data_IF_610985688718
#
_entry.id   IF_610985688718
#
_cell.length_a   1.000
_cell.length_b   1.000
_cell.length_c   1.000
_cell.angle_alpha   90.00
_cell.angle_beta   90.00
_cell.angle_gamma   90.00
#
_symmetry.space_group_name_H-M   'P 1'
#
loop_
_entity.id
_entity.type
_entity.pdbx_description
1 polymer ?
#
# COMPACT_ATOMS: atom_id res chain seq x y z
N UNK A 1 8.90 -12.61 -3.74
CA UNK A 1 7.62 -11.95 -4.74
C UNK A 1 7.03 -12.96 -5.11
N UNK A 2 5.50 -12.52 -5.24
CA UNK A 2 4.44 -13.28 -5.22
C UNK A 2 3.60 -12.45 -6.55
N UNK A 3 2.90 -13.22 -7.18
CA UNK A 3 1.63 -12.96 -7.93
C UNK A 3 0.21 -13.60 -7.74
N UNK A 4 -0.38 -12.52 -7.86
CA UNK A 4 -1.88 -13.46 -7.07
C UNK A 4 -2.78 -12.28 -8.34
N UNK A 5 -3.90 -13.11 -8.20
CA UNK A 5 -5.33 -12.86 -9.13
C UNK A 5 -6.30 -12.76 -8.46
N UNK A 6 -7.52 -11.74 -8.10
CA UNK A 6 -8.47 -11.44 -7.05
C UNK A 6 -9.67 -10.96 -8.26
N UNK A 7 -10.92 -11.29 -7.39
CA UNK A 7 -12.25 -10.83 -8.75
C UNK A 7 -12.82 -9.69 -7.37
N UNK A 8 -13.01 -8.69 -8.32
CA UNK A 8 -13.41 -7.38 -7.46
C UNK A 8 -14.67 -6.57 -8.25
N UNK A 9 -15.47 -6.25 -6.53
CA UNK A 9 -16.83 -6.05 -7.04
C UNK A 9 -16.58 -4.35 -7.68
N UNK A 10 -17.46 -3.90 -8.43
CA UNK A 10 -17.87 -2.18 -8.86
C UNK A 10 -18.82 -1.87 -8.22
N UNK A 11 -18.87 -0.53 -8.46
CA UNK A 11 -19.83 0.40 -7.72
C UNK A 11 -20.10 1.48 -9.03
N UNK A 12 -21.15 2.62 -8.63
CA UNK A 12 -21.58 3.33 -9.45
C UNK A 12 -19.77 4.49 -9.32
N UNK A 13 -19.54 4.42 -10.50
CA UNK A 13 -18.24 5.62 -10.67
C UNK A 13 -18.85 7.30 -9.98
N UNK A 14 -17.84 7.59 -9.11
CA UNK A 14 -17.81 8.80 -8.68
C UNK A 14 -17.82 10.41 -9.31
N UNK A 15 -17.40 9.70 -10.32
CA UNK A 15 -16.79 11.08 -11.55
C UNK A 15 -17.66 10.85 -12.87
N UNK A 16 -18.09 9.87 -13.37
CA UNK A 16 -18.88 9.49 -14.61
C UNK A 16 -20.23 8.76 -14.16
N UNK A 17 -21.41 9.13 -14.16
CA UNK A 17 -22.47 9.00 -13.83
C UNK A 17 -23.26 7.55 -14.40
N UNK A 18 -22.74 6.86 -15.80
CA UNK A 18 -23.34 6.27 -16.89
C UNK A 18 -22.04 5.11 -16.46
N UNK A 19 -20.85 4.99 -15.89
CA UNK A 19 -20.01 4.15 -15.54
C UNK A 19 -19.83 3.31 -13.92
N UNK A 20 -19.43 2.51 -14.32
CA UNK A 20 -18.93 1.85 -13.09
C UNK A 20 -17.68 1.64 -12.64
N UNK A 21 -17.13 1.53 -11.28
CA UNK A 21 -15.45 1.59 -10.88
C UNK A 21 -15.47 1.00 -9.92
N UNK A 22 -14.43 0.30 -9.88
CA UNK A 22 -13.81 0.04 -8.87
C UNK A 22 -12.40 0.60 -8.12
N UNK A 23 -12.54 0.68 -6.78
CA UNK A 23 -11.79 1.93 -6.30
C UNK A 23 -10.37 0.82 -5.43
N UNK A 24 -9.36 0.97 -5.36
CA UNK A 24 -8.42 0.59 -4.90
C UNK A 24 -7.28 1.48 -4.35
N UNK A 25 -6.91 1.22 -2.63
CA UNK A 25 -6.74 1.99 -1.85
C UNK A 25 -5.68 1.28 -1.27
N UNK A 26 -4.16 1.91 -1.91
CA UNK A 26 -3.08 1.25 -1.20
C UNK A 26 -2.77 1.82 0.58
N UNK A 27 -2.58 0.90 1.04
CA UNK A 27 -2.11 0.92 2.36
C UNK A 27 -1.03 0.45 3.25
N UNK A 28 -0.30 1.26 3.38
CA UNK A 28 0.82 1.14 4.27
C UNK A 28 1.95 2.29 5.20
N UNK A 29 2.98 1.90 5.26
CA UNK A 29 3.69 3.13 5.96
C UNK A 29 2.84 3.83 7.15
N UNK A 30 1.66 2.91 8.01
CA UNK A 30 1.23 3.53 8.77
C UNK A 30 2.11 3.52 10.31
N UNK A 31 3.03 2.46 10.34
CA UNK A 31 4.30 2.80 11.23
C UNK A 31 3.12 2.42 12.62
N UNK A 32 2.83 1.88 13.17
CA UNK A 32 1.79 2.13 14.72
C UNK A 32 3.33 1.77 15.29
N UNK A 33 3.04 3.28 16.22
CA UNK A 33 3.95 3.32 17.43
C UNK A 33 3.16 2.94 18.45
N UNK A 34 3.99 2.35 19.66
CA UNK A 34 4.01 2.01 20.79
C UNK A 34 3.11 3.53 21.64
N UNK A 35 2.48 3.68 22.48
CA UNK A 35 2.29 4.66 23.34
C UNK A 35 3.61 4.91 24.74
N UNK A 36 4.11 6.15 24.29
CA UNK A 36 5.59 6.69 24.98
C UNK A 36 4.45 7.54 25.86
N UNK A 37 5.03 7.06 27.14
CA UNK A 37 4.78 8.87 28.00
C UNK A 37 5.87 9.90 27.90
N UNK A 38 4.88 10.94 27.63
CA UNK A 38 5.30 12.67 26.99
C UNK A 38 6.05 12.63 26.10
N UNK A 39 5.51 11.08 24.52
CA UNK A 39 5.37 11.92 23.50
C UNK A 39 3.83 11.28 22.79
N UNK A 40 3.96 12.32 21.60
CA UNK A 40 2.55 12.24 20.79
C UNK A 40 2.49 10.74 20.35
N UNK A 41 1.82 10.02 19.71
CA UNK A 41 2.13 9.08 18.66
C UNK A 41 2.45 9.60 17.22
N UNK A 42 3.54 8.70 16.63
CA UNK A 42 3.83 9.33 15.45
C UNK A 42 2.59 8.99 14.29
N UNK A 43 2.66 7.56 14.54
CA UNK A 43 1.01 7.06 14.03
C UNK A 43 -0.06 8.22 14.03
N UNK A 44 -0.83 8.37 12.98
CA UNK A 44 -1.80 9.37 13.24
C UNK A 44 -3.46 8.63 12.95
N UNK A 45 -3.35 7.96 14.20
CA UNK A 45 -4.40 6.77 13.94
C UNK A 45 -5.67 7.14 13.48
N UNK A 46 -6.14 8.21 14.18
CA UNK A 46 -7.29 9.26 13.23
C UNK A 46 -7.85 9.24 11.67
N UNK A 47 -6.51 9.73 10.89
CA UNK A 47 -6.39 9.92 9.86
C UNK A 47 -6.49 8.48 9.20
N UNK A 48 -5.82 7.29 9.82
CA UNK A 48 -6.28 5.82 9.05
C UNK A 48 -7.58 5.71 9.43
N UNK A 49 -8.48 5.78 10.46
CA UNK A 49 -9.56 5.16 10.54
C UNK A 49 -10.46 6.30 9.57
N UNK A 50 -9.91 7.31 9.60
CA UNK A 50 -10.75 8.60 8.45
C UNK A 50 -10.96 7.76 6.77
N UNK A 51 -9.58 7.16 6.11
CA UNK A 51 -9.34 6.76 5.42
C UNK A 51 -9.84 5.39 5.21
N UNK A 52 -9.98 4.56 6.30
CA UNK A 52 -10.46 3.09 6.03
C UNK A 52 -12.02 3.05 6.29
N UNK A 53 -12.35 4.02 7.14
CA UNK A 53 -13.92 4.60 7.12
C UNK A 53 -14.32 4.66 5.75
N UNK A 54 -13.74 5.81 4.77
CA UNK A 54 -14.09 6.01 3.48
C UNK A 54 -13.83 5.33 2.59
N UNK A 55 -13.12 4.09 2.55
CA UNK A 55 -12.95 3.20 1.86
C UNK A 55 -13.89 2.12 1.99
N UNK A 56 -14.24 2.06 3.32
CA UNK A 56 -15.43 1.01 3.00
C UNK A 56 -17.02 1.38 2.89
N UNK A 57 -17.17 3.10 3.23
CA UNK A 57 -18.31 3.68 2.63
C UNK A 57 -18.55 3.21 1.74
N UNK A 58 -17.50 3.51 0.50
CA UNK A 58 -17.58 3.72 -1.29
C UNK A 58 -17.39 2.02 -1.90
N UNK A 59 -17.22 1.18 -0.55
CA UNK A 59 -17.01 -0.23 -1.31
C UNK A 59 -15.72 -0.96 -2.29
N UNK A 60 -14.46 0.08 -1.65
CA UNK A 60 -13.36 0.41 -2.26
C UNK A 60 -12.66 -1.20 -1.66
N UNK A 61 -11.65 -1.47 -2.61
CA UNK A 61 -10.81 -2.76 -1.89
C UNK A 61 -9.11 -2.38 -1.55
N UNK A 62 -8.76 -2.96 -0.80
CA UNK A 62 -7.35 -2.08 -0.37
C UNK A 62 -6.03 -3.55 -0.39
N UNK A 63 -5.21 -2.80 -0.40
CA UNK A 63 -3.80 -3.61 -0.81
C UNK A 63 -2.54 -3.15 -0.22
N UNK A 64 -1.93 -3.38 0.03
CA UNK A 64 -1.02 -3.90 1.47
C UNK A 64 0.52 -3.03 0.82
N UNK A 65 1.14 -1.95 1.15
CA UNK A 65 2.12 -1.89 0.81
C UNK A 65 3.58 -1.54 1.97
N UNK A 66 3.32 -2.43 3.06
CA UNK A 66 4.40 -2.62 4.11
C UNK A 66 4.23 -1.38 5.06
N UNK A 67 4.92 -1.71 6.20
CA UNK A 67 5.49 -1.07 7.60
C UNK A 67 3.83 -0.74 7.92
N UNK A 68 3.41 -1.30 8.57
CA UNK A 68 2.07 -1.49 8.73
C UNK A 68 2.11 -0.88 10.34
N UNK A 69 3.25 -1.95 11.36
CA UNK A 69 3.87 -1.44 13.10
C UNK A 69 5.04 -0.86 13.14
N UNK A 70 5.03 -0.19 13.64
CA UNK A 70 6.76 0.10 14.06
C UNK A 70 7.55 -0.61 15.58
N UNK A 71 7.72 -2.23 15.09
CA UNK A 71 8.07 -2.28 16.54
C UNK A 71 9.92 -2.34 16.29
N UNK A 72 10.38 -2.80 15.02
CA UNK A 72 12.13 -3.03 14.45
C UNK A 72 12.19 -2.52 12.96
N UNK A 73 13.05 -1.68 12.90
CA UNK A 73 13.87 -1.29 11.22
C UNK A 73 14.79 -2.41 10.96
N UNK A 74 15.07 -2.71 10.46
CA UNK A 74 16.30 -3.92 9.59
C UNK A 74 17.38 -3.63 10.79
N UNK A 75 18.05 -2.42 10.74
CA UNK A 75 19.08 -2.35 11.68
C UNK A 75 18.94 -3.02 13.59
N UNK A 76 17.57 -2.54 13.85
CA UNK A 76 16.86 -2.84 15.11
C UNK A 76 16.68 -4.50 15.44
N UNK A 77 16.50 -5.59 14.13
CA UNK A 77 16.26 -6.47 13.94
C UNK A 77 17.81 -7.29 13.87
N UNK A 78 18.84 -6.01 13.27
CA UNK A 78 20.33 -6.95 13.28
C UNK A 78 20.53 -6.71 14.59
N UNK A 79 20.23 -6.09 15.26
CA UNK A 79 20.84 -5.67 16.86
C UNK A 79 20.28 -6.51 17.84
N UNK A 80 19.38 -6.95 18.04
CA UNK A 80 18.39 -7.69 18.51
C UNK A 80 18.61 -9.00 18.66
N UNK A 81 18.82 -9.75 17.34
CA UNK A 81 19.19 -10.97 16.90
C UNK A 81 20.91 -11.22 17.58
N UNK A 82 21.59 -10.03 17.24
CA UNK A 82 22.99 -10.27 17.69
C UNK A 82 23.26 -10.32 19.04
N UNK A 83 22.41 -9.61 20.01
CA UNK A 83 22.36 -9.21 21.58
C UNK A 83 21.76 -11.14 22.23
N UNK A 84 21.19 -11.94 21.52
CA UNK A 84 20.88 -13.36 21.94
C UNK A 84 20.79 -13.46 23.50
N UNK A 85 19.16 -12.68 23.42
CA UNK A 85 18.43 -12.87 24.52
C UNK A 85 17.83 -14.12 25.24
N UNK A 86 18.17 -13.73 26.38
CA UNK A 86 17.02 -15.09 27.22
C UNK A 86 15.55 -15.11 26.83
N UNK A 87 15.29 -15.97 26.37
CA UNK A 87 13.80 -16.87 25.90
C UNK A 87 12.81 -15.83 26.84
N UNK A 88 12.68 -15.44 28.47
CA UNK A 88 12.21 -14.41 28.82
C UNK A 88 12.23 -12.86 28.19
N UNK A 89 13.54 -13.07 28.12
CA UNK A 89 13.36 -11.36 27.37
C UNK A 89 12.62 -11.32 26.05
N UNK A 90 13.45 -12.37 25.29
CA UNK A 90 12.73 -12.52 23.75
C UNK A 90 11.06 -12.86 23.70
N UNK A 91 10.53 -12.84 24.74
CA UNK A 91 9.11 -13.45 25.12
C UNK A 91 8.24 -11.94 25.80
N UNK A 92 9.26 -11.38 26.33
CA UNK A 92 8.54 -9.79 26.36
C UNK A 92 8.40 -9.01 25.24
N UNK A 93 9.50 -9.04 24.33
CA UNK A 93 9.40 -8.35 23.22
C UNK A 93 8.58 -9.07 22.04
N UNK A 94 7.87 -9.93 21.62
CA UNK A 94 6.80 -10.83 21.22
C UNK A 94 5.80 -10.54 21.85
N UNK A 95 5.47 -10.30 22.81
CA UNK A 95 4.36 -9.94 23.91
C UNK A 95 3.96 -8.45 23.15
N UNK A 96 5.06 -7.59 23.47
CA UNK A 96 4.98 -6.35 22.68
C UNK A 96 4.76 -5.63 21.67
N UNK A 97 5.13 -6.72 20.87
CA UNK A 97 4.38 -6.78 19.13
C UNK A 97 3.42 -7.11 19.23
N UNK A 98 2.69 -8.14 19.81
CA UNK A 98 1.39 -8.92 19.57
C UNK A 98 0.61 -7.67 20.36
N UNK A 99 0.24 -7.30 21.18
CA UNK A 99 -0.34 -5.76 21.76
C UNK A 99 -0.49 -4.97 20.41
N UNK A 100 0.91 -4.53 19.83
CA UNK A 100 0.71 -3.51 18.86
C UNK A 100 -0.27 -3.94 17.83
N UNK A 101 0.13 -5.51 17.02
CA UNK A 101 -0.39 -5.82 16.33
C UNK A 101 -2.21 -6.00 16.26
N UNK A 102 -2.79 -6.26 17.26
CA UNK A 102 -3.76 -6.05 18.30
C UNK A 102 -4.33 -4.70 17.79
N UNK A 103 -3.94 -3.95 18.48
CA UNK A 103 -4.36 -2.84 18.41
C UNK A 103 -4.69 -2.54 16.89
N UNK A 104 -3.75 -2.71 15.44
CA UNK A 104 -3.64 -2.19 14.59
C UNK A 104 -5.09 -3.32 13.71
N UNK A 105 -5.38 -4.63 14.42
CA UNK A 105 -6.21 -5.53 13.69
C UNK A 105 -7.80 -4.73 14.55
N UNK A 106 -7.84 -4.47 15.24
CA UNK A 106 -8.73 -3.43 16.12
C UNK A 106 -9.12 -2.00 15.33
N UNK A 107 -8.20 -1.42 14.34
CA UNK A 107 -8.30 -0.42 13.30
C UNK A 107 -8.66 -0.68 12.34
N UNK A 108 -8.22 -2.30 11.67
CA UNK A 108 -8.24 -3.05 10.35
C UNK A 108 -9.39 -3.48 10.01
N UNK A 109 -9.98 -3.92 11.39
CA UNK A 109 -11.18 -5.10 11.51
C UNK A 109 -12.55 -4.79 10.37
N UNK A 110 -12.54 -3.38 10.06
CA UNK A 110 -14.26 -3.33 9.01
C UNK A 110 -13.58 -3.82 7.69
N UNK A 111 -12.00 -3.72 7.37
CA UNK A 111 -11.56 -4.12 6.26
C UNK A 111 -11.08 -5.47 5.93
N UNK A 112 -11.67 -6.42 6.73
CA UNK A 112 -11.23 -7.88 6.24
C UNK A 112 -12.35 -8.33 5.20
N UNK A 113 -11.26 -9.19 4.44
CA UNK A 113 -11.81 -9.73 3.06
C UNK A 113 -12.41 -8.48 1.79
N UNK A 114 -11.44 -7.77 2.09
CA UNK A 114 -11.62 -6.69 1.19
C UNK A 114 -9.99 -6.40 0.56
N UNK A 115 -8.87 -6.92 1.32
CA UNK A 115 -7.79 -6.94 0.47
C UNK A 115 -7.69 -7.66 -0.53
N UNK A 116 -6.71 -7.45 -1.38
CA UNK A 116 -6.37 -7.79 -2.86
C UNK A 116 -5.21 -9.18 -2.84
N UNK A 117 -4.38 -7.91 -1.59
CA UNK A 117 -2.82 -8.64 -1.10
C UNK A 117 -2.17 -7.90 -0.20
N UNK A 118 -0.82 -8.16 0.01
CA UNK A 118 -0.47 -7.38 1.60
C UNK A 118 1.03 -8.30 1.16
N UNK A 119 1.99 -6.57 0.96
CA UNK A 119 3.13 -6.66 0.80
C UNK A 119 3.80 -6.80 2.14
N UNK A 120 5.22 -7.00 1.95
CA UNK A 120 6.18 -6.81 3.47
C UNK A 120 6.85 -5.19 3.18
N UNK A 121 6.87 -4.56 4.62
CA UNK A 121 7.50 -3.75 4.51
C UNK A 121 8.99 -3.57 5.29
N UNK A 122 9.97 -2.86 5.40
CA UNK A 122 11.30 -3.00 6.25
C UNK A 122 11.32 -2.86 7.64
N UNK A 123 9.62 -2.70 8.35
CA UNK A 123 9.29 -2.46 9.71
C UNK A 123 8.73 -3.93 10.05
N UNK A 124 8.82 -4.43 10.83
CA UNK A 124 8.57 -5.68 11.05
C UNK A 124 9.27 -6.00 12.08
N UNK A 125 8.11 -7.08 13.28
CA UNK A 125 8.82 -8.28 14.15
C UNK A 125 8.36 -9.89 13.49
N UNK A 126 9.53 -10.36 13.96
CA UNK A 126 9.63 -11.92 13.26
C UNK A 126 9.50 -12.60 14.33
N UNK A 127 9.00 -13.53 14.52
CA UNK A 127 8.04 -14.40 15.86
C UNK A 127 9.15 -15.42 15.37
N UNK A 128 9.47 -16.34 16.39
CA UNK A 128 9.89 -17.89 16.96
C UNK A 128 9.31 -18.64 15.79
N UNK A 129 8.46 -18.55 15.49
CA UNK A 129 7.64 -20.00 14.53
C UNK A 129 8.02 -19.66 12.86
N UNK A 130 9.05 -18.46 12.91
CA UNK A 130 9.06 -18.36 11.16
C UNK A 130 7.85 -17.16 10.73
N UNK A 131 6.79 -16.65 11.12
CA UNK A 131 5.93 -15.92 10.93
C UNK A 131 6.68 -13.98 11.08
N UNK A 132 5.60 -13.47 10.64
CA UNK A 132 6.28 -12.16 11.12
C UNK A 132 4.73 -11.40 11.04
N UNK A 133 5.13 -10.13 11.49
CA UNK A 133 3.75 -9.53 11.92
C UNK A 133 3.08 -9.42 10.32
N UNK A 134 3.47 -8.88 9.62
CA UNK A 134 2.92 -8.48 8.18
C UNK A 134 2.63 -9.81 7.93
N UNK A 135 2.88 -11.38 7.96
CA UNK A 135 2.10 -12.71 7.31
C UNK A 135 0.90 -12.74 8.32
N UNK A 136 1.36 -12.42 9.59
CA UNK A 136 0.33 -12.35 10.50
C UNK A 136 -0.70 -11.45 10.28
N UNK A 137 -0.77 -10.16 9.99
CA UNK A 137 -1.71 -9.04 9.45
C UNK A 137 -2.32 -9.82 8.14
N UNK A 138 -1.69 -10.16 7.61
CA UNK A 138 -2.20 -11.10 6.35
C UNK A 138 -3.30 -12.04 6.20
N UNK A 139 -2.82 -12.73 7.03
CA UNK A 139 -4.17 -13.87 8.05
C UNK A 139 -5.26 -13.08 8.23
N UNK A 140 -4.88 -12.42 8.95
CA UNK A 140 -6.09 -12.22 9.99
C UNK A 140 -7.22 -11.12 8.62
N UNK A 141 -6.38 -10.41 8.09
CA UNK A 141 -7.39 -9.55 6.66
C UNK A 141 -7.71 -10.59 5.58
N UNK A 142 -7.68 -12.10 6.00
CA UNK A 142 -8.28 -12.58 5.15
C UNK A 142 -7.28 -13.19 3.80
N UNK A 143 -6.43 -12.44 3.70
CA UNK A 143 -5.88 -12.12 2.24
C UNK A 143 -4.69 -12.75 1.96
N UNK A 144 -3.49 -12.60 0.52
CA UNK A 144 -2.61 -13.32 0.17
C UNK A 144 -1.38 -12.66 0.75
N UNK A 145 -0.58 -13.23 1.70
CA UNK A 145 0.54 -12.11 1.50
C UNK A 145 1.89 -12.10 0.17
N UNK A 146 2.08 -11.07 -0.16
CA UNK A 146 2.70 -10.97 -1.27
C UNK A 146 4.41 -11.12 -1.13
N UNK A 147 4.93 -11.22 -0.27
CA UNK A 147 6.27 -10.66 0.38
C UNK A 147 6.90 -8.88 -0.24
N UNK A 148 8.16 -9.25 -0.20
CA UNK A 148 8.30 -7.59 -0.63
C UNK A 148 8.02 -6.96 -1.87
N UNK A 149 7.42 -8.17 -2.84
CA UNK A 149 7.05 -7.00 -4.28
C UNK A 149 6.12 -8.47 -4.60
N UNK A 150 4.76 -7.59 -4.85
CA UNK A 150 3.86 -8.45 -5.27
C UNK A 150 3.45 -7.82 -6.69
N UNK A 151 2.61 -8.93 -7.87
CA UNK A 151 1.96 -8.58 -9.28
C UNK A 151 0.53 -8.93 -8.85
N UNK A 152 -0.50 -8.23 -8.74
CA UNK A 152 -1.61 -8.58 -8.66
C UNK A 152 -2.78 -7.76 -9.76
N UNK A 153 -3.23 -9.21 -10.29
CA UNK A 153 -4.52 -9.23 -11.29
C UNK A 153 -6.03 -8.93 -10.70
N UNK A 154 -6.39 -7.77 -11.01
CA UNK A 154 -7.65 -7.47 -10.57
C UNK A 154 -8.91 -7.69 -11.71
N UNK A 155 -9.36 -8.53 -11.24
CA UNK A 155 -10.35 -8.67 -12.51
C UNK A 155 -11.71 -8.03 -12.20
N UNK A 156 -12.37 -7.42 -12.89
CA UNK A 156 -13.72 -7.00 -13.02
C UNK A 156 -14.89 -7.69 -13.28
N UNK A 157 -16.31 -7.56 -12.99
CA UNK A 157 -17.39 -8.10 -13.14
C UNK A 157 -17.24 -7.39 -15.07
N UNK A 158 -17.49 -8.67 -15.82
CA UNK A 158 -17.61 -8.64 -17.61
C UNK A 158 -19.34 -8.24 -17.27
N UNK A 159 -19.90 -7.05 -18.25
CA UNK A 159 -21.43 -6.90 -18.63
C UNK A 159 -21.21 -7.38 -20.10
N UNK A 160 -21.88 -8.15 -20.36
CA UNK A 160 -22.73 -8.92 -21.49
C UNK A 160 -21.71 -9.24 -22.13
N UNK A 161 -20.48 -9.89 -22.04
CA UNK A 161 -19.12 -10.41 -22.71
C UNK A 161 -18.67 -11.21 -22.02
N UNK A 162 -17.92 -12.71 -22.95
CA UNK A 162 -17.17 -13.56 -22.13
C UNK A 162 -15.65 -13.20 -21.55
N UNK A 163 -15.36 -11.67 -22.25
CA UNK A 163 -13.88 -11.35 -21.61
C UNK A 163 -14.14 -10.34 -20.15
N UNK A 164 -13.54 -10.73 -19.32
CA UNK A 164 -13.09 -9.90 -18.14
C UNK A 164 -12.10 -8.80 -18.37
N UNK A 165 -12.90 -7.81 -17.82
CA UNK A 165 -11.77 -6.37 -17.97
C UNK A 165 -10.90 -6.63 -16.60
N UNK A 166 -9.47 -6.68 -16.73
CA UNK A 166 -8.53 -6.76 -15.55
C UNK A 166 -7.84 -5.31 -15.73
N UNK A 167 -6.90 -5.18 -14.79
CA UNK A 167 -5.47 -4.37 -14.56
C UNK A 167 -4.78 -4.83 -13.93
N UNK A 168 -3.49 -5.21 -13.89
CA UNK A 168 -2.52 -5.35 -13.26
C UNK A 168 -1.81 -4.41 -12.38
N UNK A 169 -1.52 -4.76 -11.15
CA UNK A 169 -0.59 -3.59 -10.22
C UNK A 169 0.40 -4.10 -9.74
N UNK A 170 1.68 -3.28 -9.71
CA UNK A 170 2.97 -3.58 -9.84
C UNK A 170 2.79 -2.79 -8.28
N UNK A 171 3.23 -3.74 -7.27
CA UNK A 171 3.04 -2.95 -5.35
C UNK A 171 4.83 -3.73 -4.81
N UNK A 172 5.23 -2.62 -4.77
CA UNK A 172 6.52 -2.90 -3.86
C UNK A 172 6.62 -1.94 -2.68
N UNK A 173 7.18 -2.03 -1.24
CA UNK A 173 7.26 -1.33 -0.41
C UNK A 173 8.21 -0.02 -0.88
N UNK A 174 9.58 -0.38 -1.08
CA UNK A 174 10.53 0.58 -1.78
C UNK A 174 11.64 -0.20 -0.93
N UNK A 175 12.47 0.88 -1.16
CA UNK A 175 14.29 0.94 -0.51
C UNK A 175 14.67 2.68 -0.96
N UNK A 176 15.33 2.81 -0.32
CA UNK A 176 16.72 4.08 -0.46
C UNK A 176 15.69 5.21 -0.04
N UNK A 177 16.96 6.32 -0.11
CA UNK A 177 16.69 7.46 -0.22
C UNK A 177 16.35 8.68 -1.04
N UNK A 178 16.01 9.98 -0.87
CA UNK A 178 15.38 10.53 -2.15
C UNK A 178 14.76 11.76 -1.19
N UNK A 179 15.50 13.18 -1.57
CA UNK A 179 14.78 14.50 -1.14
C UNK A 179 14.13 15.37 -2.28
N UNK A 180 14.12 14.77 -3.64
CA UNK A 180 13.45 15.66 -4.49
C UNK A 180 12.59 14.73 -4.78
N UNK A 181 11.33 15.50 -4.75
CA UNK A 181 9.74 15.29 -5.07
C UNK A 181 9.80 14.08 -6.03
N UNK A 182 10.53 14.31 -7.22
CA UNK A 182 10.77 13.39 -8.40
C UNK A 182 11.16 12.24 -7.91
N UNK A 183 12.18 12.19 -7.31
CA UNK A 183 13.26 10.90 -6.69
C UNK A 183 11.92 9.54 -6.82
N UNK A 184 11.01 9.51 -5.89
CA UNK A 184 10.15 8.38 -5.79
C UNK A 184 9.64 7.91 -7.07
N UNK A 185 9.30 8.95 -8.07
CA UNK A 185 8.48 8.20 -9.13
C UNK A 185 9.44 8.18 -10.43
N UNK A 186 10.73 8.58 -10.57
CA UNK A 186 11.94 8.40 -11.29
C UNK A 186 12.47 6.67 -10.71
N UNK A 187 11.91 6.46 -9.68
CA UNK A 187 12.34 5.61 -9.58
C UNK A 187 11.20 4.39 -9.78
N UNK A 188 10.08 4.41 -9.89
CA UNK A 188 8.86 3.29 -10.28
C UNK A 188 8.96 3.60 -11.43
N UNK A 189 9.10 4.79 -12.48
CA UNK A 189 9.57 4.90 -14.16
C UNK A 189 10.50 3.84 -14.31
N UNK A 190 11.69 3.72 -13.84
CA UNK A 190 12.37 2.45 -14.21
C UNK A 190 11.96 1.03 -14.43
N UNK A 191 10.85 0.93 -13.32
CA UNK A 191 10.27 -0.05 -13.05
C UNK A 191 9.23 -0.42 -14.44
N UNK A 192 8.83 0.37 -14.58
CA UNK A 192 8.19 0.56 -15.99
C UNK A 192 9.00 -0.01 -17.06
N UNK A 193 9.84 -0.55 -17.32
CA UNK A 193 10.76 -1.04 -18.28
C UNK A 193 11.31 -2.50 -18.08
N UNK A 194 10.82 -2.58 -16.83
CA UNK A 194 11.31 -4.02 -16.20
C UNK A 194 10.13 -4.85 -16.00
N UNK A 195 8.83 -4.54 -15.50
CA UNK A 195 7.88 -5.27 -15.02
C UNK A 195 6.76 -4.39 -15.99
N UNK A 196 5.56 -5.45 -16.43
CA UNK A 196 4.45 -5.17 -17.21
C UNK A 196 2.94 -5.06 -16.58
N UNK A 197 2.63 -3.75 -16.04
CA UNK A 197 1.66 -3.50 -15.42
C UNK A 197 0.85 -2.53 -15.69
N UNK A 198 0.17 -2.63 -15.21
CA UNK A 198 -1.01 -1.03 -15.29
C UNK A 198 -0.78 0.28 -14.35
N UNK A 199 -0.78 -0.14 -13.12
CA UNK A 199 -0.68 0.33 -11.47
C UNK A 199 0.36 0.16 -11.17
N UNK A 200 1.68 1.07 -11.07
CA UNK A 200 2.82 0.91 -9.93
C UNK A 200 2.98 1.64 -8.51
N UNK A 201 2.92 0.83 -7.43
CA UNK A 201 2.52 1.58 -6.31
C UNK A 201 3.81 1.13 -5.29
N UNK A 202 4.64 2.37 -4.84
CA UNK A 202 5.51 2.71 -3.78
C UNK A 202 5.37 3.16 -2.37
N UNK A 203 5.38 2.47 -1.10
CA UNK A 203 5.51 2.97 -0.18
C UNK A 203 6.67 4.00 -0.01
N UNK A 204 7.24 3.45 1.13
CA UNK A 204 8.69 4.35 2.02
C UNK A 204 8.91 5.52 1.68
N UNK A 205 8.51 6.66 0.93
CA UNK A 205 8.82 7.93 0.58
C UNK A 205 8.10 8.51 1.39
N UNK A 206 6.92 8.22 2.34
CA UNK A 206 5.89 8.70 2.93
C UNK A 206 5.14 9.81 2.06
N UNK A 207 4.81 9.56 0.72
CA UNK A 207 4.45 11.35 0.10
C UNK A 207 3.00 10.24 -0.60
N UNK A 208 2.27 10.92 -1.14
CA UNK A 208 0.68 11.03 -1.66
C UNK A 208 0.94 11.57 -3.13
N UNK A 209 1.57 10.88 -3.79
CA UNK A 209 2.24 11.51 -5.03
C UNK A 209 1.75 10.53 -6.42
N UNK A 210 0.96 11.03 -7.64
CA UNK A 210 0.78 10.41 -8.83
C UNK A 210 0.42 10.80 -9.83
N UNK A 211 1.78 10.07 -10.85
CA UNK A 211 0.98 10.66 -12.25
C UNK A 211 1.14 9.41 -13.15
N UNK A 212 0.14 9.71 -14.26
CA UNK A 212 -0.26 9.30 -15.42
C UNK A 212 0.97 9.42 -16.55
N UNK A 213 1.73 8.37 -16.94
CA UNK A 213 2.22 8.11 -18.16
C UNK A 213 2.02 7.53 -19.27
N UNK A 214 1.21 8.56 -20.25
CA UNK A 214 0.81 7.78 -21.58
C UNK A 214 1.80 6.76 -22.41
N UNK A 215 1.16 6.14 -22.48
CA UNK A 215 1.70 4.98 -23.24
C UNK A 215 0.70 4.54 -24.80
N UNK A 216 1.55 3.83 -25.62
CA UNK A 216 1.09 3.54 -27.00
C UNK A 216 0.48 1.72 -26.88
N UNK A 217 0.07 1.15 -26.93
CA UNK A 217 -0.14 -0.68 -27.03
C UNK A 217 -1.37 -0.74 -28.26
N UNK A 218 -1.10 -2.18 -28.08
CA UNK A 218 -1.89 -2.79 -29.25
C UNK A 218 -3.14 -3.44 -28.94
N UNK A 219 -4.32 -3.41 -29.48
CA UNK A 219 -5.29 -4.46 -29.40
C UNK A 219 -5.68 -5.45 -30.37
N UNK A 220 -6.57 -6.72 -30.19
CA UNK A 220 -6.45 -7.04 -31.82
C UNK A 220 -5.65 -8.10 -31.73
N UNK A 221 -5.12 -8.39 -33.24
CA UNK A 221 -4.33 -9.56 -33.72
C UNK A 221 -4.54 -10.81 -33.26
N UNK A 222 -5.03 -11.50 -32.30
CA UNK A 222 -5.78 -12.41 -31.60
C UNK A 222 -6.35 -13.10 -32.62
N UNK A 223 -5.86 -14.79 -33.41
CA UNK A 223 -7.11 -15.39 -33.73
C UNK A 223 -7.06 -14.41 -35.58
N UNK A 224 -6.21 -13.52 -35.79
CA UNK A 224 -6.29 -13.19 -37.04
C UNK A 224 -6.90 -11.91 -37.62
N UNK A 225 -7.63 -11.37 -36.27
CA UNK A 225 -7.91 -9.71 -36.81
C UNK A 225 -7.26 -8.85 -36.90
N UNK A 226 -7.09 -7.65 -37.52
CA UNK A 226 -6.47 -6.46 -37.24
C UNK A 226 -5.89 -6.32 -35.73
N UNK A 227 -4.82 -5.54 -36.18
CA UNK A 227 -4.27 -5.19 -34.54
C UNK A 227 -4.80 -3.57 -34.73
N UNK A 228 -4.99 -2.93 -33.45
CA UNK A 228 -5.63 -1.19 -33.45
C UNK A 228 -4.77 -0.97 -31.88
N UNK A 229 -4.06 0.37 -32.75
CA UNK A 229 -3.03 1.39 -31.76
C UNK A 229 -3.69 1.91 -31.04
N UNK A 230 -3.80 1.92 -29.66
CA UNK A 230 -5.07 2.38 -28.36
C UNK A 230 -3.91 3.24 -27.27
N UNK A 231 -4.23 4.05 -26.60
CA UNK A 231 -3.90 4.94 -26.01
C UNK A 231 -3.89 4.21 -24.46
N UNK A 232 -3.14 4.10 -23.77
CA UNK A 232 -3.00 3.41 -22.58
C UNK A 232 -2.50 3.79 -21.28
N UNK A 233 -3.57 4.86 -20.67
CA UNK A 233 -2.11 5.54 -19.04
C UNK A 233 -1.90 4.41 -18.42
N UNK A 234 -0.60 4.34 -17.49
CA UNK A 234 0.11 3.56 -17.04
C UNK A 234 0.15 4.61 -15.73
N UNK A 235 -0.20 4.31 -14.43
CA UNK A 235 -0.64 5.19 -13.24
C UNK A 235 1.09 4.44 -12.15
N UNK A 236 1.90 5.63 -11.92
CA UNK A 236 2.51 5.73 -11.03
C UNK A 236 2.76 6.42 -9.83
N UNK A 237 2.82 5.36 -8.51
CA UNK A 237 1.87 6.36 -7.47
C UNK A 237 2.85 5.93 -6.10
N UNK A 238 2.99 7.01 -5.68
CA UNK A 238 3.47 6.87 -4.27
C UNK A 238 2.68 6.84 -3.16
N UNK A 239 2.17 6.30 -1.96
CA UNK A 239 1.21 5.67 -1.68
C UNK A 239 0.92 6.56 -0.18
N UNK A 240 0.95 7.76 0.23
CA UNK A 240 1.13 8.32 1.22
C UNK A 240 1.99 7.48 2.62
N UNK A 241 1.51 8.01 4.11
CA UNK A 241 1.85 7.77 4.60
C UNK A 241 0.93 7.97 6.16
N UNK A 242 0.70 7.04 7.27
CA UNK A 242 0.00 7.46 8.59
C UNK A 242 1.02 7.93 9.30
N UNK A 243 2.54 7.85 9.07
CA UNK A 243 3.51 8.23 10.28
C UNK A 243 3.52 9.80 10.43
N UNK A 244 3.32 10.43 11.16
CA UNK A 244 3.86 12.08 11.22
C UNK A 244 5.21 12.39 11.25
N UNK A 245 5.48 13.21 10.47
CA UNK A 245 6.95 13.23 10.29
C UNK A 245 7.61 14.08 11.54
N UNK A 246 6.79 14.65 11.88
CA UNK A 246 7.10 16.17 12.90
C UNK A 246 5.69 16.23 14.22
N UNK A 247 6.29 16.46 15.66
CA UNK A 247 5.63 16.02 16.29
C UNK A 247 5.53 17.02 17.69
N UNK A 248 4.82 18.00 16.91
CA UNK A 248 4.60 19.27 18.29
C UNK A 248 4.18 18.68 19.64
N UNK A 249 4.95 19.26 21.23
CA UNK A 249 5.28 18.49 22.29
C UNK A 249 5.80 17.55 22.67
N UNK A 250 6.28 16.51 21.75
CA UNK A 250 7.40 16.07 21.88
C UNK A 250 8.61 16.23 22.80
N UNK A 251 8.67 15.72 24.02
CA UNK A 251 9.89 15.78 24.75
C UNK A 251 10.55 14.46 25.02
N UNK A 252 11.98 14.35 25.69
CA UNK A 252 12.68 13.69 25.97
C UNK A 252 14.49 14.12 26.95
N UNK A 253 13.28 13.52 28.19
CA UNK A 253 14.35 14.04 29.33
C UNK A 253 13.69 15.40 29.84
N UNK A 254 12.74 15.75 29.56
CA UNK A 254 11.95 17.10 29.59
C UNK A 254 12.17 18.32 28.49
N UNK A 255 13.02 17.46 27.62
CA UNK A 255 13.43 18.19 26.59
C UNK A 255 12.86 18.72 25.34
N UNK A 256 12.77 19.79 24.18
CA UNK A 256 11.45 19.81 23.08
C UNK A 256 12.88 18.61 22.30
N UNK A 257 12.21 17.24 21.92
CA UNK A 257 13.02 16.57 21.54
C UNK A 257 12.05 15.52 19.86
N UNK A 258 12.55 16.02 18.61
CA UNK A 258 11.61 15.18 17.66
C UNK A 258 12.01 13.93 17.56
N UNK A 259 11.45 13.04 16.71
CA UNK A 259 11.79 11.72 15.94
C UNK A 259 12.77 11.79 14.77
N UNK A 260 13.12 10.64 14.39
CA UNK A 260 14.12 10.69 13.41
C UNK A 260 14.17 11.76 12.25
N UNK A 261 12.98 11.50 11.68
CA UNK A 261 12.15 12.78 10.21
C UNK A 261 12.84 13.98 10.83
N UNK A 262 12.75 14.48 12.22
CA UNK A 262 12.68 15.78 12.57
C UNK A 262 14.14 15.94 12.77
N UNK A 263 15.27 15.04 13.60
CA UNK A 263 16.53 15.24 13.37
C UNK A 263 17.19 15.70 12.17
N UNK A 264 16.90 14.46 11.50
CA UNK A 264 17.43 14.10 9.94
C UNK A 264 17.14 15.75 9.13
N UNK A 265 15.99 15.97 9.46
CA UNK A 265 15.53 17.49 9.07
C UNK A 265 14.89 17.20 7.57
N UNK A 266 14.79 15.63 6.99
CA UNK A 266 13.86 15.39 6.10
C UNK A 266 12.39 15.88 6.31
N UNK A 267 11.99 15.47 4.71
CA UNK A 267 10.37 16.13 4.41
C UNK A 267 9.45 15.59 4.97
N UNK A 268 8.20 17.07 5.23
CA UNK A 268 7.12 16.30 6.11
C UNK A 268 6.58 14.97 5.38
N UNK A 269 5.55 14.22 5.96
CA UNK A 269 4.65 13.14 5.97
C UNK A 269 3.53 13.69 5.06
N UNK A 270 3.12 13.46 3.89
CA UNK A 270 1.77 13.33 3.00
C UNK A 270 0.52 12.06 3.58
N UNK A 271 0.05 12.31 4.77
CA UNK A 271 -0.45 11.99 5.37
C UNK A 271 -2.48 11.78 4.85
N UNK A 272 -1.99 10.45 4.65
CA UNK A 272 -3.31 9.73 3.85
C UNK A 272 -3.04 8.76 2.88
N UNK A 273 -3.80 8.72 1.67
CA UNK A 273 -3.40 7.55 1.01
C UNK A 273 -3.96 8.07 -0.75
N UNK A 274 -3.57 7.68 -1.98
CA UNK A 274 -4.10 7.25 -2.89
C UNK A 274 -5.61 6.53 -2.89
N UNK A 275 -6.16 6.87 -3.88
CA UNK A 275 -7.44 5.98 -4.28
C UNK A 275 -7.01 5.88 -5.74
N UNK A 276 -6.74 4.48 -6.52
CA UNK A 276 -6.72 4.13 -7.41
C UNK A 276 -8.29 3.94 -8.27
N UNK A 277 -8.46 4.30 -8.94
CA UNK A 277 -9.56 4.49 -9.73
C UNK A 277 -9.99 3.62 -11.05
N UNK A 278 -10.48 2.59 -11.67
CA UNK A 278 -10.62 1.50 -12.48
C UNK A 278 -11.67 1.38 -13.04
N UNK A 279 -11.99 1.62 -14.58
CA UNK A 279 -13.23 1.64 -15.07
C UNK A 279 -13.24 0.87 -16.51
N UNK A 280 -14.07 -0.17 -16.11
CA UNK A 280 -14.21 -1.31 -17.52
C UNK A 280 -14.81 -0.52 -18.71
N UNK A 281 -14.23 -0.55 -19.95
CA UNK A 281 -14.75 -0.14 -20.92
C UNK A 281 -15.15 -1.03 -22.22
N UNK A 282 -16.02 -0.79 -22.72
CA UNK A 282 -16.47 -1.69 -23.47
C UNK A 282 -16.95 -1.34 -24.93
N UNK A 283 -15.92 -1.07 -25.96
CA UNK A 283 -15.81 -0.99 -27.10
C UNK A 283 -15.89 -1.89 -28.22
N UNK A 284 -16.87 -2.05 -29.04
CA UNK A 284 -16.37 -2.63 -30.29
C UNK A 284 -15.71 -4.44 -30.47
N UNK A 285 -16.26 -5.27 -29.39
CA UNK A 285 -15.75 -6.60 -29.03
C UNK A 285 -13.94 -6.41 -27.98
N UNK A 286 -13.60 -5.13 -27.94
CA UNK A 286 -12.68 -5.16 -27.23
C UNK A 286 -13.17 -4.72 -25.76
N UNK A 287 -12.17 -5.41 -24.54
CA UNK A 287 -12.85 -4.78 -23.17
C UNK A 287 -11.55 -4.40 -22.56
N UNK A 288 -11.00 -2.93 -22.13
CA UNK A 288 -10.18 -2.45 -21.64
C UNK A 288 -10.87 -1.85 -20.07
N UNK A 289 -9.77 -1.36 -19.80
CA UNK A 289 -9.62 -0.28 -18.40
C UNK A 289 -9.01 1.01 -18.48
N UNK A 290 -10.10 2.09 -18.43
CA UNK A 290 -9.75 3.15 -17.54
C UNK A 290 -9.14 3.30 -16.56
N UNK A 291 -8.17 4.53 -16.43
CA UNK A 291 -7.42 4.23 -14.95
C UNK A 291 -6.91 6.00 -14.79
N UNK A 292 -7.48 6.05 -13.22
CA UNK A 292 -7.81 7.26 -12.70
C UNK A 292 -7.01 7.23 -11.18
N UNK A 293 -6.84 8.27 -10.63
CA UNK A 293 -6.19 8.80 -8.95
C UNK A 293 -6.84 9.78 -8.95
N UNK A 294 -6.77 9.84 -7.61
CA UNK A 294 -7.17 11.07 -6.33
C UNK A 294 -6.06 10.54 -5.02
N UNK A 295 -6.60 11.84 -4.11
CA UNK A 295 -5.65 11.50 -3.04
C UNK A 295 -6.86 11.82 -1.85
N UNK A 296 -6.94 10.58 -0.98
CA UNK A 296 -7.27 11.21 0.22
C UNK A 296 -7.01 12.22 1.53
#
# INVERSE_FOLDING_TARGET
MEAVSVSAKTRPSIIYADRDEHLLIPLGDIQLDPVISGRPRAAHVRRLKEVVQWGMDHGASFIGMGDYIDPMSPSNRKAYRAANFYDSTTAMFERGALELQEELHDILAPTVGSWVGLGSGHHLFEFDDGTTTDTRLAEYLGCRHTGDLGITHIYLPAKGTHKRPMYKVYSWHGQGGGVTVAAALNKLQRKVGEFEADVYLMGHYHRAEAVKVPRLDTIGGERGADPHVVHRDRILGVTGSFMRAYLQGSRQGGIAAGGYVEVAGLSPAALGSLVIMARPRYDNNYVTVDLDFMSL
#
